data_IF_706976289890
#
_entry.id   IF_706976289890
#
_cell.length_a   1.000
_cell.length_b   1.000
_cell.length_c   1.000
_cell.angle_alpha   90.00
_cell.angle_beta   90.00
_cell.angle_gamma   90.00
#
_symmetry.space_group_name_H-M   'P 1'
#
loop_
_entity.id
_entity.type
_entity.pdbx_description
1 polymer ?
#
# COMPACT_ATOMS: atom_id res chain seq x y z
N UNK A 1 13.49 -0.97 -2.54
CA UNK A 1 13.48 0.21 -3.75
C UNK A 1 14.19 1.52 -3.27
N UNK A 2 15.20 1.96 -4.10
CA UNK A 2 15.09 3.30 -3.20
C UNK A 2 14.60 4.63 -4.30
N UNK A 3 14.12 5.87 -4.12
CA UNK A 3 13.52 6.78 -5.21
C UNK A 3 14.47 6.67 -6.35
N UNK A 4 15.82 6.91 -6.22
CA UNK A 4 16.49 6.83 -7.44
C UNK A 4 15.70 5.55 -8.16
N UNK A 5 16.04 4.44 -7.58
CA UNK A 5 15.11 3.15 -8.54
C UNK A 5 13.68 3.31 -8.91
N UNK A 6 13.30 3.79 -8.26
CA UNK A 6 12.13 4.77 -8.60
C UNK A 6 11.68 5.54 -9.86
N UNK A 7 12.01 6.47 -9.90
CA UNK A 7 12.60 7.55 -10.56
C UNK A 7 12.86 6.96 -11.87
N UNK A 8 14.16 5.76 -12.16
CA UNK A 8 14.88 5.46 -13.12
C UNK A 8 13.75 4.25 -13.48
N UNK A 9 12.74 3.72 -13.00
CA UNK A 9 11.27 3.09 -13.19
C UNK A 9 10.48 3.49 -13.88
N UNK A 10 10.18 4.83 -13.13
CA UNK A 10 9.05 5.41 -13.25
C UNK A 10 8.69 6.54 -13.60
N UNK A 11 9.88 7.39 -13.45
CA UNK A 11 9.73 8.93 -14.10
C UNK A 11 10.14 9.70 -12.30
N UNK A 12 10.45 10.64 -12.64
CA UNK A 12 10.46 11.58 -11.46
C UNK A 12 9.02 11.73 -10.94
N UNK A 13 9.17 12.73 -9.89
CA UNK A 13 7.55 12.90 -9.02
C UNK A 13 7.57 14.33 -10.25
N UNK A 14 5.86 14.06 -10.56
CA UNK A 14 4.95 14.76 -10.61
C UNK A 14 4.44 15.77 -10.20
N UNK A 15 4.42 15.52 -8.61
CA UNK A 15 3.95 16.70 -7.56
C UNK A 15 4.70 16.63 -6.45
N UNK A 16 6.05 17.50 -6.40
CA UNK A 16 7.26 17.09 -5.94
C UNK A 16 6.78 18.33 -4.36
N UNK A 17 5.76 19.26 -4.83
CA UNK A 17 5.49 20.20 -3.83
C UNK A 17 3.94 19.20 -2.65
N UNK A 18 4.10 18.44 -3.06
CA UNK A 18 2.10 17.56 -2.62
C UNK A 18 3.04 16.55 -1.74
N UNK A 19 3.35 17.08 -0.79
CA UNK A 19 4.02 16.34 0.50
C UNK A 19 3.30 15.55 1.31
N UNK A 20 3.52 14.56 1.65
CA UNK A 20 2.85 13.59 2.60
C UNK A 20 3.63 14.34 4.22
N UNK A 21 4.32 14.92 4.36
CA UNK A 21 4.97 15.01 6.00
C UNK A 21 5.91 16.97 5.23
N UNK A 22 5.45 17.85 6.44
CA UNK A 22 6.29 18.79 6.42
C UNK A 22 7.63 18.34 6.08
N UNK A 23 8.26 16.98 6.39
CA UNK A 23 9.63 16.60 5.83
C UNK A 23 9.28 15.65 4.52
N UNK A 24 9.64 16.18 3.61
CA UNK A 24 9.47 14.72 2.81
C UNK A 24 10.92 13.46 2.61
N UNK A 25 11.72 14.17 3.29
CA UNK A 25 12.89 12.59 3.52
C UNK A 25 12.14 12.28 4.59
N UNK A 26 11.55 12.48 5.45
CA UNK A 26 10.89 11.42 6.77
C UNK A 26 9.75 10.70 5.86
N UNK A 27 8.84 11.08 5.37
CA UNK A 27 7.61 10.69 4.14
C UNK A 27 6.96 11.26 3.59
N UNK A 28 6.97 10.84 2.10
CA UNK A 28 6.42 11.25 1.14
C UNK A 28 5.68 10.06 -0.02
N UNK A 29 4.34 10.81 -0.51
CA UNK A 29 3.33 10.49 -1.27
C UNK A 29 4.07 11.04 -2.78
N UNK A 30 4.95 9.58 -3.33
CA UNK A 30 5.69 10.00 -4.29
C UNK A 30 4.35 9.81 -5.90
N UNK A 31 4.66 10.12 -6.46
CA UNK A 31 3.83 9.92 -8.09
C UNK A 31 4.23 10.07 -9.45
N UNK A 32 4.93 8.99 -9.51
CA UNK A 32 5.98 8.94 -11.05
C UNK A 32 5.41 9.48 -11.90
N UNK A 33 5.95 9.86 -12.52
CA UNK A 33 5.27 11.10 -13.82
C UNK A 33 4.53 9.43 -14.84
N UNK A 34 5.49 8.41 -15.03
CA UNK A 34 4.92 7.36 -15.73
C UNK A 34 4.05 6.37 -14.72
N UNK A 35 3.68 6.46 -13.88
CA UNK A 35 2.77 5.92 -13.02
C UNK A 35 1.10 5.54 -13.94
N UNK A 36 0.62 4.49 -13.91
CA UNK A 36 -0.62 4.30 -14.39
C UNK A 36 -1.53 4.99 -13.58
N UNK A 37 -2.91 5.72 -13.93
CA UNK A 37 -3.39 6.35 -13.26
C UNK A 37 -3.72 6.01 -11.99
N UNK A 38 -4.20 6.26 -10.67
CA UNK A 38 -4.46 6.15 -9.51
C UNK A 38 -3.25 4.96 -8.42
N UNK A 39 -2.68 5.14 -9.67
CA UNK A 39 -1.05 4.68 -8.52
C UNK A 39 -0.22 5.45 -7.48
N UNK A 40 -0.10 5.25 -6.42
CA UNK A 40 0.42 6.22 -5.28
C UNK A 40 1.53 5.45 -4.71
N UNK A 41 2.82 5.76 -4.91
CA UNK A 41 3.89 5.45 -3.69
C UNK A 41 4.41 6.42 -2.86
N UNK A 42 4.60 5.25 -1.33
CA UNK A 42 4.96 6.30 -0.59
C UNK A 42 6.04 5.44 -0.10
N UNK A 43 6.87 6.83 0.07
CA UNK A 43 8.93 6.73 0.44
C UNK A 43 8.45 7.04 1.61
N UNK A 44 9.34 6.01 2.80
CA UNK A 44 9.94 6.53 3.73
C UNK A 44 11.36 6.52 3.56
N UNK A 45 12.16 7.58 4.10
CA UNK A 45 13.89 6.98 4.46
C UNK A 45 13.93 7.05 3.48
N UNK A 46 13.84 7.71 2.30
CA UNK A 46 14.69 7.33 0.72
C UNK A 46 13.96 6.24 0.20
N UNK A 47 12.89 4.99 0.53
CA UNK A 47 13.10 3.88 0.31
C UNK A 47 11.39 3.52 0.18
N UNK A 48 10.94 2.52 -1.16
CA UNK A 48 9.83 2.16 -0.88
C UNK A 48 9.04 1.47 0.17
N UNK A 49 7.93 2.43 0.84
CA UNK A 49 7.70 1.67 1.76
C UNK A 49 5.85 1.21 1.82
N UNK A 50 5.49 1.95 0.47
CA UNK A 50 3.83 1.53 0.14
C UNK A 50 3.86 1.31 -1.35
N UNK A 51 2.74 0.81 -2.05
CA UNK A 51 2.13 1.08 -2.75
C UNK A 51 0.90 1.21 -2.53
N UNK A 52 0.04 2.27 -3.01
CA UNK A 52 -1.71 2.29 -3.11
C UNK A 52 -1.76 2.45 -4.49
N UNK A 53 -3.00 1.70 -4.29
CA UNK A 53 -4.02 1.72 -5.63
C UNK A 53 -5.23 2.38 -5.37
N UNK A 54 -5.92 3.60 -6.21
CA UNK A 54 -7.19 4.65 -5.95
C UNK A 54 -7.73 4.33 -6.84
N UNK A 55 -9.33 4.76 -7.01
CA UNK A 55 -9.34 5.35 -8.29
C UNK A 55 -8.51 6.45 -9.23
N UNK A 56 -8.94 6.48 -10.27
CA UNK A 56 -9.61 5.34 -11.26
C UNK A 56 -8.74 4.53 -12.02
N UNK A 57 -8.10 3.88 -10.79
CA UNK A 57 -6.52 2.73 -11.23
C UNK A 57 -7.63 1.38 -11.80
N UNK A 58 -7.23 1.17 -12.83
CA UNK A 58 -7.14 -0.65 -13.36
C UNK A 58 -6.49 -1.52 -12.96
N UNK A 59 -5.60 -1.37 -11.96
CA UNK A 59 -4.50 -2.33 -11.50
C UNK A 59 -4.85 -3.50 -11.40
N UNK A 60 -4.41 -4.50 -11.68
CA UNK A 60 -4.63 -5.55 -10.96
C UNK A 60 -3.30 -6.28 -10.29
N UNK A 61 -3.15 -7.20 -9.32
CA UNK A 61 -1.94 -7.92 -9.18
C UNK A 61 -1.98 -9.35 -9.77
N UNK A 62 -1.07 -9.79 -9.51
CA UNK A 62 -1.00 -10.90 -10.02
C UNK A 62 -1.83 -12.30 -10.13
N UNK A 63 -2.52 -12.05 -8.94
CA UNK A 63 -3.26 -13.10 -8.56
C UNK A 63 -4.98 -12.65 -9.19
N UNK A 64 -4.84 -11.32 -9.73
CA UNK A 64 -6.50 -11.05 -10.47
C UNK A 64 -6.96 -9.14 -9.37
N UNK A 65 -6.54 -9.27 -8.60
CA UNK A 65 -7.47 -8.78 -6.99
C UNK A 65 -6.70 -7.11 -7.40
N UNK A 66 -7.67 -6.46 -7.30
CA UNK A 66 -8.00 -4.92 -7.26
C UNK A 66 -9.01 -3.91 -6.76
N UNK A 67 -9.20 -2.31 -7.40
CA UNK A 67 -10.22 -1.78 -7.18
C UNK A 67 -11.46 -3.14 -7.21
N UNK A 68 -12.56 -3.12 -6.53
CA UNK A 68 -14.21 -3.62 -6.76
C UNK A 68 -13.51 -4.91 -6.33
N UNK A 69 -12.52 -6.01 -5.94
CA UNK A 69 -12.25 -6.51 -5.41
C UNK A 69 -13.04 -7.22 -4.75
N UNK A 70 -13.99 -8.21 -4.26
CA UNK A 70 -14.76 -8.24 -2.87
C UNK A 70 -13.93 -8.97 -1.64
N UNK A 71 -14.95 -8.71 -1.05
CA UNK A 71 -13.94 -8.74 0.40
C UNK A 71 -13.65 -10.51 0.50
N UNK A 72 -15.49 -11.08 0.21
CA UNK A 72 -14.78 -12.34 0.00
C UNK A 72 -14.08 -13.27 -1.13
N UNK A 73 -13.47 -12.88 -1.99
CA UNK A 73 -12.87 -13.00 -3.00
C UNK A 73 -11.49 -13.19 -2.31
N UNK A 74 -10.65 -12.46 -2.13
CA UNK A 74 -9.86 -11.86 -0.48
C UNK A 74 -9.29 -12.66 -0.03
N UNK A 75 -10.78 -13.08 0.93
CA UNK A 75 -10.59 -14.23 1.91
C UNK A 75 -10.35 -15.85 1.95
N UNK A 76 -11.08 -15.92 0.27
CA UNK A 76 -11.66 -17.58 0.01
C UNK A 76 -9.72 -17.87 -0.50
N UNK A 77 -9.07 -16.29 -1.24
CA UNK A 77 -7.60 -16.76 -1.95
C UNK A 77 -6.56 -16.75 -0.82
N UNK A 78 -6.76 -16.22 0.20
CA UNK A 78 -5.51 -16.14 1.02
C UNK A 78 -6.08 -16.77 2.17
N UNK A 79 -7.30 -17.16 2.64
CA UNK A 79 -7.54 -18.39 3.70
C UNK A 79 -7.08 -17.93 5.08
N UNK A 80 -5.83 -18.53 5.58
CA UNK A 80 -6.01 -18.60 6.89
C UNK A 80 -4.28 -17.63 7.11
N UNK A 81 -4.07 -17.03 5.78
CA UNK A 81 -2.91 -16.22 5.88
C UNK A 81 -3.51 -14.91 6.00
N UNK A 82 -4.54 -14.49 5.68
CA UNK A 82 -5.64 -13.16 5.80
C UNK A 82 -5.82 -12.72 7.09
N UNK A 83 -5.15 -11.85 7.53
CA UNK A 83 -5.90 -10.97 9.18
C UNK A 83 -6.89 -10.03 8.63
N UNK A 84 -8.03 -10.39 9.34
CA UNK A 84 -8.89 -9.08 9.03
C UNK A 84 -9.50 -8.37 10.33
N UNK A 85 -9.98 -6.90 10.39
CA UNK A 85 -9.83 -6.61 11.46
C UNK A 85 -11.23 -5.69 10.85
N UNK A 86 -11.85 -4.85 11.58
CA UNK A 86 -12.96 -4.35 11.43
C UNK A 86 -12.10 -2.45 11.04
N UNK A 87 -12.33 -2.02 9.79
CA UNK A 87 -11.63 -1.15 9.33
C UNK A 87 -11.87 0.43 10.84
N UNK A 88 -10.32 1.20 11.07
CA UNK A 88 -10.36 1.88 12.31
C UNK A 88 -11.40 3.23 11.77
N UNK A 89 -11.99 3.57 10.58
CA UNK A 89 -12.87 4.74 10.66
C UNK A 89 -14.21 4.21 10.03
N UNK A 90 -14.72 2.49 9.76
CA UNK A 90 -16.02 2.83 8.65
C UNK A 90 -16.07 1.24 9.41
N UNK A 91 -15.60 0.93 10.36
CA UNK A 91 -15.99 -0.20 10.89
C UNK A 91 -17.28 -0.03 11.81
N UNK A 92 -18.52 -0.99 11.98
CA UNK A 92 -18.54 -2.31 11.25
C UNK A 92 -18.68 -2.83 9.82
N UNK A 93 -18.94 -1.15 9.40
CA UNK A 93 -19.66 -1.76 7.54
C UNK A 93 -18.07 -1.70 6.79
N UNK A 94 -16.96 -1.34 6.97
CA UNK A 94 -15.52 -1.70 6.07
C UNK A 94 -14.44 -2.65 7.19
N UNK A 95 -13.95 -3.06 6.25
CA UNK A 95 -12.85 -3.87 7.02
C UNK A 95 -11.41 -3.90 6.78
N UNK A 96 -10.12 -4.15 6.84
CA UNK A 96 -8.99 -3.92 6.87
C UNK A 96 -8.95 -5.66 6.65
N UNK A 97 -8.04 -6.01 5.27
CA UNK A 97 -7.80 -7.21 5.36
C UNK A 97 -6.18 -7.41 4.95
N UNK A 98 -5.18 -7.84 5.78
CA UNK A 98 -3.91 -7.76 5.64
C UNK A 98 -3.19 -9.20 5.68
N UNK A 99 -2.45 -9.05 4.13
CA UNK A 99 -1.90 -10.75 3.94
C UNK A 99 0.06 -9.97 4.53
N UNK A 100 0.34 -11.07 4.54
CA UNK A 100 1.77 -10.70 5.19
C UNK A 100 2.52 -11.91 4.22
N UNK A 101 3.80 -11.46 3.56
CA UNK A 101 4.81 -12.40 3.11
C UNK A 101 5.50 -12.54 4.16
N UNK A 102 5.97 -14.20 4.66
CA UNK A 102 6.55 -14.40 5.77
C UNK A 102 6.05 -14.40 7.32
N UNK A 103 4.88 -14.06 7.46
CA UNK A 103 4.01 -14.10 8.60
C UNK A 103 3.46 -12.62 9.28
N UNK A 104 2.90 -12.34 10.13
CA UNK A 104 2.71 -11.15 10.57
C UNK A 104 3.97 -10.60 11.60
N UNK A 105 4.23 -9.32 11.29
CA UNK A 105 5.25 -8.67 12.33
C UNK A 105 4.96 -9.31 13.62
N UNK A 106 6.18 -9.71 14.36
CA UNK A 106 6.41 -9.45 16.38
C UNK A 106 5.71 -7.94 16.53
N UNK A 107 4.79 -7.81 16.96
CA UNK A 107 4.46 -6.55 17.79
C UNK A 107 5.56 -5.81 18.83
N UNK A 108 6.59 -6.71 19.48
CA UNK A 108 7.29 -6.25 20.23
C UNK A 108 8.52 -5.23 19.15
N UNK A 109 8.45 -5.64 17.96
CA UNK A 109 9.61 -5.39 17.21
C UNK A 109 9.04 -4.01 16.37
N UNK A 110 7.97 -3.76 16.85
CA UNK A 110 7.43 -2.37 15.68
C UNK A 110 7.50 -1.07 16.34
N UNK A 111 8.00 -1.11 17.68
CA UNK A 111 8.82 0.08 18.15
C UNK A 111 10.15 -0.11 17.65
N UNK A 112 10.36 0.88 16.72
CA UNK A 112 12.14 0.99 16.02
C UNK A 112 12.97 -0.38 16.02
N UNK A 113 12.60 -1.25 15.02
CA UNK A 113 13.92 -1.79 13.78
C UNK A 113 13.03 -2.66 13.45
N UNK A 114 13.30 -2.53 12.26
CA UNK A 114 13.91 -2.99 10.67
C UNK A 114 13.28 -4.50 10.66
N UNK A 115 12.44 -4.81 9.68
CA UNK A 115 12.96 -6.28 8.89
C UNK A 115 11.38 -5.87 7.67
N UNK A 116 12.08 -5.94 6.60
CA UNK A 116 10.55 -5.41 5.61
C UNK A 116 9.66 -6.27 5.92
N UNK A 117 8.68 -6.14 6.22
CA UNK A 117 7.60 -6.98 5.85
C UNK A 117 6.55 -6.17 4.47
N UNK A 118 6.79 -6.58 3.53
CA UNK A 118 5.39 -5.59 2.44
C UNK A 118 4.14 -6.23 2.69
N UNK A 119 3.40 -5.41 3.15
CA UNK A 119 1.84 -5.53 3.74
C UNK A 119 1.12 -5.04 2.65
N UNK A 120 0.11 -6.02 2.02
CA UNK A 120 -0.75 -5.59 1.31
C UNK A 120 -1.64 -5.17 1.75
N UNK A 121 -2.42 -3.73 1.76
CA UNK A 121 -3.59 -3.07 2.33
C UNK A 121 -4.18 -3.16 1.15
N UNK A 122 -5.17 -3.90 0.71
CA UNK A 122 -6.41 -3.79 0.00
C UNK A 122 -7.64 -2.86 0.99
N UNK A 123 -7.52 -1.21 0.94
CA UNK A 123 -8.86 -0.84 1.18
C UNK A 123 -10.18 -0.72 0.14
N UNK A 124 -10.81 -1.61 0.56
CA UNK A 124 -12.64 -2.02 -0.21
C UNK A 124 -13.20 -0.90 0.43
N UNK A 125 -13.91 -0.14 -0.53
CA UNK A 125 -15.16 0.81 -0.14
C UNK A 125 -16.14 0.13 -1.22
N UNK A 126 -17.46 0.10 -0.33
CA UNK A 126 -18.81 0.17 -0.98
C UNK A 126 -19.06 1.39 -1.23
N UNK A 127 -19.38 1.71 -2.74
CA UNK A 127 -19.73 2.81 -3.16
C UNK A 127 -21.60 2.64 -3.18
#
# INVERSE_FOLDING_TARGET
MTVDQITEAMGPDAEPDDVGSPDPSACDIYRPERAPDGLLVMVLDGKLSRVSIIPPSTLRTDGGFGLASSPNEIKAAYGDAAVVTPHKYMGPVGEDIIVWNGGPPNVESFRIRRRAAFAMRLMIRDV
#
